data_IF_744453498814
#
_entry.id   IF_744453498814
#
_cell.length_a   1.000
_cell.length_b   1.000
_cell.length_c   1.000
_cell.angle_alpha   90.00
_cell.angle_beta   90.00
_cell.angle_gamma   90.00
#
_symmetry.space_group_name_H-M   'P 1'
#
loop_
_entity.id
_entity.type
_entity.pdbx_description
1 polymer ?
#
# COMPACT_ATOMS: atom_id res chain seq x y z
N UNK A 1 10.53 -32.53 -33.30
CA UNK A 1 12.11 -33.22 -32.91
C UNK A 1 13.28 -32.23 -33.71
N UNK A 2 13.32 -31.93 -34.56
CA UNK A 2 14.12 -30.81 -34.85
C UNK A 2 13.97 -29.35 -34.68
N UNK A 3 13.21 -28.61 -34.40
CA UNK A 3 13.20 -28.05 -33.97
C UNK A 3 13.09 -27.58 -32.19
N UNK A 4 12.88 -28.63 -31.27
CA UNK A 4 12.73 -28.92 -30.25
C UNK A 4 14.52 -29.06 -29.77
N UNK A 5 15.24 -29.91 -30.59
CA UNK A 5 16.82 -29.59 -30.80
C UNK A 5 17.55 -28.61 -30.93
N UNK A 6 17.04 -27.48 -31.62
CA UNK A 6 17.53 -26.00 -31.82
C UNK A 6 17.32 -25.09 -30.27
N UNK A 7 15.74 -25.36 -29.94
CA UNK A 7 15.90 -24.91 -28.44
C UNK A 7 16.45 -25.29 -27.55
N UNK A 8 16.79 -26.24 -27.24
CA UNK A 8 17.27 -26.69 -25.98
C UNK A 8 18.50 -27.00 -26.01
N UNK A 9 19.08 -27.49 -27.04
CA UNK A 9 20.46 -27.71 -27.67
C UNK A 9 21.97 -26.71 -27.87
N UNK A 10 21.01 -25.34 -28.32
CA UNK A 10 21.85 -24.12 -28.98
C UNK A 10 22.94 -23.53 -27.96
N UNK A 11 22.38 -23.97 -26.47
CA UNK A 11 23.21 -22.96 -25.60
C UNK A 11 23.07 -23.69 -24.36
N UNK A 12 24.07 -24.29 -23.21
CA UNK A 12 24.22 -24.12 -21.92
C UNK A 12 24.44 -25.82 -22.35
N UNK A 13 23.42 -26.53 -20.87
CA UNK A 13 23.53 -28.54 -20.94
C UNK A 13 22.82 -28.75 -22.21
N UNK A 14 23.21 -29.66 -23.11
CA UNK A 14 22.55 -30.73 -23.84
C UNK A 14 21.77 -31.60 -23.22
N UNK A 15 20.78 -31.58 -23.39
CA UNK A 15 19.62 -32.58 -23.28
C UNK A 15 19.36 -33.20 -24.85
N UNK A 16 19.20 -34.93 -24.70
CA UNK A 16 19.03 -36.07 -24.94
C UNK A 16 17.32 -36.26 -25.43
N UNK A 17 17.36 -35.70 -26.99
CA UNK A 17 15.72 -35.97 -27.01
C UNK A 17 15.61 -37.10 -27.90
N UNK A 18 16.31 -37.87 -28.02
CA UNK A 18 16.53 -39.46 -28.93
C UNK A 18 16.39 -40.25 -27.89
N UNK A 19 16.47 -39.81 -26.65
CA UNK A 19 16.17 -40.90 -25.98
C UNK A 19 14.92 -40.89 -25.26
N UNK A 20 13.73 -39.86 -26.09
CA UNK A 20 12.58 -39.86 -25.79
C UNK A 20 11.23 -40.68 -26.75
N UNK A 21 10.42 -41.25 -26.59
CA UNK A 21 9.29 -41.59 -27.56
C UNK A 21 8.81 -40.88 -28.29
N UNK A 22 7.63 -41.11 -29.25
CA UNK A 22 7.54 -40.16 -30.04
C UNK A 22 5.95 -39.47 -29.04
N UNK A 23 5.52 -40.63 -28.21
CA UNK A 23 4.14 -40.18 -27.14
C UNK A 23 4.60 -38.95 -26.43
N UNK A 24 5.94 -38.98 -25.74
CA UNK A 24 6.33 -38.17 -24.65
C UNK A 24 7.11 -36.80 -25.44
N UNK A 25 7.16 -37.10 -26.69
CA UNK A 25 7.91 -36.08 -27.33
C UNK A 25 6.70 -35.01 -27.96
N UNK A 26 5.15 -35.49 -27.72
CA UNK A 26 3.90 -34.78 -28.28
C UNK A 26 3.66 -34.72 -26.98
N UNK A 27 3.78 -35.19 -26.01
CA UNK A 27 3.12 -34.88 -24.53
C UNK A 27 4.01 -33.56 -24.04
N UNK A 28 5.38 -33.70 -24.35
CA UNK A 28 6.53 -32.23 -23.72
C UNK A 28 5.83 -30.94 -24.71
N UNK A 29 5.54 -31.30 -26.46
CA UNK A 29 5.38 -30.28 -27.20
C UNK A 29 3.88 -29.62 -27.00
N UNK A 30 3.12 -30.28 -25.94
CA UNK A 30 1.81 -29.72 -25.51
C UNK A 30 1.99 -29.10 -24.51
N UNK A 31 2.95 -29.47 -23.41
CA UNK A 31 3.46 -28.74 -22.81
C UNK A 31 3.81 -27.24 -22.54
N UNK A 32 4.80 -27.26 -23.86
CA UNK A 32 5.79 -26.44 -24.15
C UNK A 32 4.72 -24.72 -24.90
N UNK A 33 3.09 -25.62 -25.19
CA UNK A 33 2.63 -24.11 -26.16
C UNK A 33 2.57 -22.88 -25.40
N UNK A 34 2.73 -22.66 -23.98
CA UNK A 34 2.47 -21.74 -23.41
C UNK A 34 3.28 -20.83 -22.90
N UNK A 35 4.61 -21.62 -23.84
CA UNK A 35 5.98 -20.53 -23.31
C UNK A 35 7.25 -22.07 -22.81
N UNK A 36 8.61 -21.84 -23.36
CA UNK A 36 9.26 -22.71 -23.23
C UNK A 36 9.52 -22.59 -21.68
N UNK A 37 9.80 -22.81 -20.40
CA UNK A 37 10.03 -22.33 -19.20
C UNK A 37 11.90 -22.94 -19.12
N UNK A 38 12.27 -21.57 -19.16
CA UNK A 38 13.93 -21.16 -19.39
C UNK A 38 14.63 -21.34 -17.22
N UNK A 39 15.62 -21.73 -17.19
CA UNK A 39 16.20 -21.90 -15.90
C UNK A 39 17.69 -21.32 -16.00
N UNK A 40 17.89 -20.01 -15.56
CA UNK A 40 19.01 -19.01 -15.27
C UNK A 40 19.76 -18.80 -13.70
N UNK A 41 20.71 -19.64 -13.36
CA UNK A 41 21.27 -19.77 -12.27
C UNK A 41 21.39 -18.33 -12.03
N UNK A 42 22.14 -18.37 -10.45
CA UNK A 42 22.02 -16.62 -10.24
C UNK A 42 23.53 -16.05 -10.23
N UNK A 43 24.59 -17.18 -10.64
CA UNK A 43 25.58 -16.67 -10.77
C UNK A 43 26.49 -17.33 -12.25
N UNK A 44 25.75 -18.11 -13.10
CA UNK A 44 26.37 -18.82 -14.52
C UNK A 44 24.66 -18.61 -15.24
N UNK A 45 24.40 -17.29 -15.12
CA UNK A 45 23.18 -17.33 -15.88
C UNK A 45 23.45 -17.08 -17.39
N UNK A 46 22.17 -16.39 -18.60
CA UNK A 46 21.97 -16.60 -19.59
C UNK A 46 22.71 -15.33 -20.14
N UNK A 47 23.85 -15.21 -21.62
CA UNK A 47 24.47 -14.17 -21.65
C UNK A 47 23.38 -13.38 -22.85
N UNK A 48 23.84 -12.10 -22.71
CA UNK A 48 23.45 -11.61 -23.67
C UNK A 48 22.91 -11.54 -25.45
N UNK A 49 24.12 -12.15 -25.48
CA UNK A 49 24.43 -13.11 -27.08
C UNK A 49 23.33 -13.81 -27.06
N UNK A 50 23.06 -15.33 -25.65
CA UNK A 50 21.94 -16.31 -26.03
C UNK A 50 20.83 -15.68 -25.81
N UNK A 51 20.63 -14.21 -24.99
CA UNK A 51 19.06 -14.03 -25.31
C UNK A 51 18.73 -13.61 -26.98
N UNK A 52 19.14 -13.11 -27.20
CA UNK A 52 19.40 -12.13 -28.53
C UNK A 52 19.54 -13.37 -29.64
N UNK A 53 20.15 -14.32 -29.30
CA UNK A 53 19.91 -15.06 -30.17
C UNK A 53 18.70 -16.24 -30.32
N UNK A 54 17.93 -16.68 -28.97
CA UNK A 54 16.66 -17.15 -28.05
C UNK A 54 15.91 -16.17 -29.02
N UNK A 55 15.71 -15.05 -29.38
CA UNK A 55 14.74 -13.60 -29.89
C UNK A 55 14.91 -14.06 -31.26
N UNK A 56 15.84 -14.57 -31.98
CA UNK A 56 16.10 -14.50 -33.07
C UNK A 56 15.37 -15.81 -33.67
N UNK A 57 15.88 -16.59 -33.01
CA UNK A 57 14.92 -18.42 -32.83
C UNK A 57 13.47 -18.30 -33.19
N UNK A 58 12.90 -17.22 -32.27
CA UNK A 58 11.24 -17.13 -31.84
C UNK A 58 10.41 -16.24 -33.65
N UNK A 59 11.62 -15.48 -34.28
CA UNK A 59 11.10 -14.68 -34.72
C UNK A 59 11.04 -13.28 -34.20
N UNK A 60 11.85 -13.02 -33.31
CA UNK A 60 11.34 -11.76 -32.97
C UNK A 60 12.71 -10.59 -32.82
N UNK A 61 12.91 -9.55 -32.88
CA UNK A 61 13.34 -8.34 -32.94
C UNK A 61 15.07 -8.45 -32.21
N UNK A 62 16.03 -8.54 -32.06
CA UNK A 62 17.29 -8.94 -31.57
C UNK A 62 17.05 -7.97 -30.08
N UNK A 63 16.57 -6.36 -30.70
CA UNK A 63 16.74 -5.36 -29.27
C UNK A 63 15.80 -5.57 -27.90
N UNK A 64 14.60 -6.85 -28.76
CA UNK A 64 13.13 -7.13 -27.46
C UNK A 64 12.51 -6.04 -27.73
N UNK A 65 12.48 -4.55 -28.56
CA UNK A 65 11.48 -4.16 -29.15
C UNK A 65 10.76 -4.26 -30.01
N UNK A 66 9.59 -3.78 -29.67
CA UNK A 66 8.34 -3.62 -30.94
C UNK A 66 8.00 -2.65 -31.43
N UNK A 67 7.15 -2.25 -32.31
CA UNK A 67 6.18 -1.08 -32.20
C UNK A 67 5.12 -0.96 -31.82
N UNK A 68 4.11 -0.63 -30.66
CA UNK A 68 3.36 -0.90 -30.13
C UNK A 68 2.24 0.52 -30.87
N UNK A 69 0.95 0.32 -30.39
CA UNK A 69 -0.11 1.34 -30.93
C UNK A 69 -1.31 1.84 -29.44
N UNK A 70 -1.17 3.08 -29.44
CA UNK A 70 -2.79 3.24 -28.45
C UNK A 70 -3.90 2.62 -28.65
N UNK A 71 -4.12 2.23 -27.68
CA UNK A 71 -5.10 1.04 -27.68
C UNK A 71 -6.51 2.13 -27.90
N UNK A 72 -6.18 3.70 -27.50
CA UNK A 72 -7.58 4.89 -27.35
C UNK A 72 -7.67 5.61 -29.18
N UNK A 73 -6.33 5.54 -29.39
CA UNK A 73 -6.65 6.42 -30.88
C UNK A 73 -6.38 5.50 -32.03
N UNK A 74 -4.98 4.59 -31.92
CA UNK A 74 -4.77 3.56 -32.98
C UNK A 74 -3.61 3.93 -33.57
N UNK A 75 -2.93 5.26 -33.12
CA UNK A 75 -1.53 5.61 -34.10
C UNK A 75 -0.54 5.00 -33.25
N UNK A 76 0.73 4.66 -33.99
CA UNK A 76 1.72 4.07 -33.51
C UNK A 76 2.48 4.55 -32.60
N UNK A 77 3.40 4.42 -32.01
CA UNK A 77 3.89 5.21 -30.83
C UNK A 77 5.26 5.45 -31.73
N UNK A 78 6.16 6.48 -31.15
CA UNK A 78 7.27 7.64 -31.65
C UNK A 78 8.46 6.57 -31.83
N UNK A 79 8.41 5.77 -30.95
CA UNK A 79 9.86 4.89 -30.11
C UNK A 79 9.10 3.52 -30.40
N UNK A 80 10.24 2.53 -30.70
CA UNK A 80 10.10 1.09 -30.46
C UNK A 80 10.33 0.74 -28.93
N UNK A 81 9.15 0.76 -28.26
CA UNK A 81 8.88 0.09 -26.73
C UNK A 81 9.37 -1.24 -26.36
N UNK A 82 10.01 -1.84 -25.45
CA UNK A 82 10.74 -2.92 -25.07
C UNK A 82 9.21 -3.84 -24.42
N UNK A 83 9.00 -4.51 -24.68
CA UNK A 83 8.07 -5.72 -24.19
C UNK A 83 8.14 -7.06 -24.45
N UNK A 84 7.84 -7.69 -22.84
CA UNK A 84 8.63 -9.26 -22.20
C UNK A 84 7.40 -9.55 -21.77
N UNK A 85 7.34 -11.26 -20.95
CA UNK A 85 7.13 -11.50 -19.78
C UNK A 85 8.04 -11.13 -18.98
N UNK A 86 7.59 -10.75 -17.89
CA UNK A 86 8.00 -10.22 -16.35
C UNK A 86 7.13 -11.19 -15.17
N UNK A 87 7.83 -11.91 -15.01
CA UNK A 87 6.93 -12.58 -13.61
C UNK A 87 6.86 -11.55 -12.74
N UNK A 88 5.67 -11.39 -12.00
CA UNK A 88 5.27 -11.06 -11.58
C UNK A 88 4.48 -11.35 -10.01
N UNK A 89 4.77 -11.10 -9.27
CA UNK A 89 3.85 -10.88 -7.65
C UNK A 89 3.27 -10.29 -6.89
N UNK A 90 1.78 -10.79 -6.20
CA UNK A 90 1.21 -9.72 -5.74
C UNK A 90 1.40 -10.20 -4.30
N UNK A 91 1.74 -8.97 -3.48
CA UNK A 91 2.04 -8.84 -2.15
C UNK A 91 0.77 -9.01 -1.39
N UNK A 92 1.04 -9.53 -0.13
CA UNK A 92 -0.43 -9.29 0.59
C UNK A 92 -0.60 -8.07 1.11
N UNK A 93 -0.28 -7.16 0.72
CA UNK A 93 -0.55 -5.61 1.09
C UNK A 93 -2.11 -5.09 0.42
N UNK A 94 -2.89 -6.04 0.47
CA UNK A 94 -3.66 -5.61 -0.09
C UNK A 94 -5.03 -4.16 0.43
N UNK A 95 -5.63 -3.23 -0.33
CA UNK A 95 -6.09 -1.99 -0.10
C UNK A 95 -7.15 -2.22 0.67
N UNK A 96 -8.20 -3.60 0.63
CA UNK A 96 -9.35 -3.80 1.52
C UNK A 96 -8.89 -3.72 2.93
N UNK A 97 -7.86 -4.41 3.21
CA UNK A 97 -7.07 -4.53 4.62
C UNK A 97 -6.74 -3.42 5.05
N UNK A 98 -6.64 -2.54 4.56
CA UNK A 98 -5.90 -1.00 4.81
C UNK A 98 -6.85 -0.20 4.72
N UNK A 99 -8.10 -0.71 4.20
CA UNK A 99 -9.29 0.72 4.16
C UNK A 99 -9.52 1.00 5.49
N UNK A 100 -9.82 1.76 6.12
CA UNK A 100 -10.33 1.92 7.86
C UNK A 100 -10.43 3.66 7.80
N UNK A 101 -12.41 3.69 8.50
CA UNK A 101 -12.51 4.60 8.58
C UNK A 101 -13.84 4.82 9.88
N UNK A 102 -13.58 6.13 10.58
CA UNK A 102 -14.07 6.52 11.71
C UNK A 102 -15.01 7.67 11.94
N UNK A 103 -16.05 7.73 12.49
CA UNK A 103 -17.16 8.56 12.76
C UNK A 103 -17.04 8.92 14.10
N UNK A 104 -17.90 7.91 15.00
CA UNK A 104 -18.35 7.96 16.37
C UNK A 104 -17.55 6.20 16.82
N UNK A 105 -17.12 6.20 17.74
CA UNK A 105 -16.69 4.88 18.38
C UNK A 105 -16.51 4.61 20.22
N UNK A 106 -15.72 3.47 20.33
CA UNK A 106 -15.67 3.15 21.67
C UNK A 106 -14.84 4.11 22.08
N UNK A 107 -14.54 4.94 23.53
CA UNK A 107 -13.00 5.64 23.79
C UNK A 107 -12.71 4.95 25.21
N UNK A 108 -11.59 5.28 25.73
CA UNK A 108 -10.76 4.67 26.93
C UNK A 108 -11.50 5.01 27.44
N UNK A 109 -11.60 3.82 28.71
CA UNK A 109 -11.99 4.31 30.24
C UNK A 109 -11.51 5.29 30.92
N UNK A 110 -9.91 5.48 30.79
CA UNK A 110 -8.98 6.22 31.60
C UNK A 110 -9.04 7.33 30.53
N UNK A 111 -8.28 7.65 30.14
CA UNK A 111 -7.78 8.87 29.21
C UNK A 111 -9.24 9.52 28.41
N UNK A 112 -10.60 8.52 27.96
CA UNK A 112 -11.50 9.91 26.81
C UNK A 112 -11.41 9.52 25.96
N UNK A 113 -10.31 8.91 25.77
CA UNK A 113 -10.13 9.40 24.08
C UNK A 113 -10.37 7.72 23.24
N UNK A 114 -10.86 7.85 21.97
CA UNK A 114 -10.59 7.09 20.73
C UNK A 114 -9.66 5.73 21.09
N UNK A 115 -10.43 4.76 20.75
CA UNK A 115 -9.50 3.35 21.17
C UNK A 115 -8.77 3.38 19.52
N UNK A 116 -7.11 2.54 19.53
CA UNK A 116 -6.63 2.78 18.90
C UNK A 116 -6.91 0.99 17.64
N UNK A 117 -6.78 1.38 16.80
CA UNK A 117 -6.50 0.66 15.63
C UNK A 117 -7.84 0.09 15.08
N UNK A 118 -8.15 -0.44 13.81
CA UNK A 118 -9.14 -1.36 13.02
C UNK A 118 -9.93 -1.71 13.65
N UNK A 119 -9.47 -3.03 14.16
CA UNK A 119 -9.92 -4.01 15.19
C UNK A 119 -11.06 -3.29 16.08
N UNK A 120 -10.55 -2.21 16.83
CA UNK A 120 -11.47 -1.91 17.82
C UNK A 120 -12.22 -0.07 17.41
N UNK A 121 -12.14 0.22 16.02
CA UNK A 121 -13.10 0.98 14.93
C UNK A 121 -12.22 2.13 15.97
N UNK A 122 -11.15 1.92 15.56
CA UNK A 122 -10.29 2.63 16.33
C UNK A 122 -10.12 4.68 15.57
N UNK A 123 -9.53 5.73 16.21
CA UNK A 123 -9.56 6.95 15.74
C UNK A 123 -7.93 7.10 15.36
N UNK A 124 -7.68 7.74 14.39
CA UNK A 124 -6.26 8.09 13.91
C UNK A 124 -5.58 9.13 14.96
N UNK A 125 -3.89 8.64 15.25
CA UNK A 125 -3.14 9.11 16.04
C UNK A 125 -3.22 10.86 15.33
N UNK A 126 -3.30 11.88 16.21
CA UNK A 126 -3.49 13.26 15.80
C UNK A 126 -1.64 13.57 16.64
N UNK A 127 -0.76 13.22 16.12
CA UNK A 127 0.49 13.46 17.07
C UNK A 127 1.02 14.81 16.80
N UNK A 128 2.42 14.99 17.90
CA UNK A 128 2.92 16.48 17.75
C UNK A 128 3.35 17.25 16.61
N UNK A 129 3.47 16.31 15.37
CA UNK A 129 3.83 16.80 14.06
C UNK A 129 2.91 17.48 13.57
N UNK A 130 1.52 17.07 13.78
CA UNK A 130 0.32 17.09 12.87
C UNK A 130 -0.48 18.35 13.82
N UNK A 131 -0.30 18.61 14.98
CA UNK A 131 -0.32 19.90 15.25
C UNK A 131 0.71 20.90 15.10
N UNK A 132 1.97 21.11 15.27
CA UNK A 132 2.60 21.80 14.52
C UNK A 132 1.80 22.32 13.07
N UNK A 133 1.91 21.69 12.03
CA UNK A 133 1.31 21.53 10.73
C UNK A 133 0.31 22.76 10.90
N UNK A 134 -0.78 22.66 11.56
CA UNK A 134 -1.92 23.55 12.02
C UNK A 134 -1.59 24.43 12.46
N UNK A 135 -0.83 24.69 13.54
CA UNK A 135 -0.26 25.70 13.92
C UNK A 135 0.45 26.89 12.87
N UNK A 136 1.34 26.66 12.11
CA UNK A 136 2.02 27.12 10.96
C UNK A 136 0.93 27.62 10.04
N UNK A 137 -0.08 27.04 9.86
CA UNK A 137 -1.21 27.44 8.90
C UNK A 137 -2.23 28.27 10.07
N UNK A 138 -1.75 29.16 11.35
CA UNK A 138 -2.79 29.46 12.23
C UNK A 138 -4.29 29.15 12.26
N UNK A 139 -4.30 27.52 11.69
CA UNK A 139 -5.80 26.77 11.99
C UNK A 139 -6.63 26.76 13.47
N UNK A 140 -6.19 27.43 14.32
CA UNK A 140 -6.59 27.89 15.99
C UNK A 140 -8.03 27.09 15.89
N UNK A 141 -8.98 27.10 15.28
CA UNK A 141 -10.38 26.60 15.34
C UNK A 141 -10.24 24.99 14.95
N UNK A 142 -9.51 24.62 13.99
CA UNK A 142 -9.36 23.23 13.64
C UNK A 142 -8.35 22.74 14.77
N UNK A 143 -7.53 23.26 15.00
CA UNK A 143 -6.60 22.74 16.33
C UNK A 143 -7.73 22.33 17.30
N UNK A 144 -8.29 23.58 18.12
CA UNK A 144 -9.00 23.58 19.03
C UNK A 144 -10.25 22.21 18.93
N UNK A 145 -10.45 21.82 17.86
CA UNK A 145 -11.76 20.84 17.22
C UNK A 145 -11.00 19.66 17.50
N UNK A 146 -9.60 19.39 17.00
CA UNK A 146 -9.06 18.16 17.37
C UNK A 146 -8.87 17.88 18.79
N UNK A 147 -8.35 18.45 18.91
CA UNK A 147 -7.76 18.54 20.80
C UNK A 147 -8.73 18.48 21.63
N UNK A 148 -10.12 18.42 21.37
CA UNK A 148 -11.51 18.63 22.32
C UNK A 148 -12.37 17.76 21.78
N UNK A 149 -13.27 18.09 21.11
CA UNK A 149 -14.65 17.22 21.02
C UNK A 149 -14.26 16.13 19.91
N UNK A 150 -13.30 16.36 19.22
CA UNK A 150 -12.96 15.00 18.22
C UNK A 150 -12.22 14.45 19.11
N UNK A 151 -11.31 14.43 20.51
CA UNK A 151 -11.17 13.92 21.37
C UNK A 151 -11.28 12.64 22.77
N UNK A 152 -11.16 14.18 23.71
CA UNK A 152 -11.78 13.45 24.77
C UNK A 152 -12.45 14.34 25.97
N UNK A 153 -12.93 15.46 25.06
CA UNK A 153 -14.28 16.14 25.72
C UNK A 153 -15.31 15.58 25.91
N UNK A 154 -15.40 14.91 27.01
CA UNK A 154 -16.97 14.19 27.10
C UNK A 154 -18.02 14.70 26.53
N UNK A 155 -18.33 16.05 27.54
CA UNK A 155 -19.49 16.54 27.37
C UNK A 155 -19.77 17.45 25.89
N UNK A 156 -18.60 18.27 25.32
CA UNK A 156 -18.91 18.79 23.67
C UNK A 156 -18.52 17.97 22.67
N UNK A 157 -17.85 16.63 22.48
CA UNK A 157 -18.20 15.52 21.80
C UNK A 157 -19.78 15.18 21.93
N UNK A 158 -20.33 15.03 22.67
CA UNK A 158 -21.87 14.76 22.44
C UNK A 158 -22.98 16.04 22.12
N UNK A 159 -22.65 17.13 22.30
CA UNK A 159 -22.87 18.38 22.33
C UNK A 159 -23.02 18.78 20.77
N UNK A 160 -21.55 18.32 20.54
CA UNK A 160 -21.25 18.57 18.68
C UNK A 160 -22.21 17.18 17.82
N UNK A 161 -21.99 16.13 18.48
CA UNK A 161 -23.21 15.31 17.31
C UNK A 161 -24.18 15.66 17.05
N UNK A 162 -25.16 16.04 18.43
CA UNK A 162 -26.31 16.79 18.32
C UNK A 162 -26.34 18.08 17.72
N UNK A 163 -25.22 18.84 17.51
CA UNK A 163 -25.10 20.50 16.55
C UNK A 163 -25.27 19.62 15.47
N UNK A 164 -24.76 18.76 14.73
CA UNK A 164 -24.25 18.38 13.59
C UNK A 164 -25.92 18.43 13.04
N UNK A 165 -26.19 17.11 13.74
CA UNK A 165 -27.69 16.27 13.66
C UNK A 165 -28.76 17.24 13.04
N UNK A 166 -28.76 18.68 13.75
CA UNK A 166 -29.91 19.58 13.77
C UNK A 166 -29.06 20.53 12.83
N UNK A 167 -28.25 20.52 12.35
CA UNK A 167 -27.47 21.43 11.31
C UNK A 167 -26.78 22.80 11.39
N UNK A 168 -26.35 22.51 13.41
CA UNK A 168 -25.87 23.29 13.32
C UNK A 168 -24.65 23.10 14.03
N UNK A 169 -23.46 24.22 13.27
CA UNK A 169 -21.84 23.88 12.98
C UNK A 169 -21.41 24.50 14.18
N UNK A 170 -21.68 25.03 15.35
CA UNK A 170 -21.20 25.15 16.50
C UNK A 170 -20.00 24.39 17.08
N UNK A 171 -19.18 24.90 17.75
CA UNK A 171 -18.54 24.06 18.43
C UNK A 171 -17.90 24.91 20.46
N UNK A 172 -18.72 24.27 21.43
CA UNK A 172 -18.20 25.03 22.55
C UNK A 172 -17.51 23.82 23.22
N UNK A 173 -16.30 24.41 23.18
CA UNK A 173 -15.13 23.34 23.78
C UNK A 173 -15.27 23.64 25.21
N UNK A 174 -14.64 22.35 25.98
CA UNK A 174 -14.58 21.98 27.39
C UNK A 174 -13.38 22.29 27.86
N UNK A 175 -12.87 21.56 28.51
CA UNK A 175 -11.64 21.24 28.98
C UNK A 175 -11.26 19.90 28.56
N UNK A 176 -10.32 19.59 27.85
CA UNK A 176 -9.87 18.35 27.43
C UNK A 176 -9.85 17.56 29.09
N UNK A 177 -10.34 15.92 29.38
CA UNK A 177 -10.20 14.99 30.18
C UNK A 177 -8.62 14.43 30.56
N UNK A 178 -8.17 14.46 29.36
CA UNK A 178 -6.21 14.39 29.35
C UNK A 178 -6.11 15.78 30.30
N UNK A 179 -6.56 16.81 30.59
CA UNK A 179 -5.46 17.53 30.89
C UNK A 179 -6.30 18.12 32.92
N UNK A 180 -7.94 17.00 32.18
CA UNK A 180 -8.43 16.79 34.05
C UNK A 180 -6.98 15.49 35.46
N UNK A 181 -6.83 14.50 34.11
CA UNK A 181 -5.76 13.45 34.16
C UNK A 181 -4.78 14.03 34.97
N UNK A 182 -4.30 14.86 34.02
CA UNK A 182 -2.66 15.72 34.71
C UNK A 182 -2.94 16.23 35.93
N UNK A 183 -3.73 16.88 36.08
CA UNK A 183 -3.75 17.77 37.16
C UNK A 183 -4.51 16.78 38.81
N UNK A 184 -4.69 15.81 38.35
CA UNK A 184 -5.59 14.84 39.72
C UNK A 184 -3.81 13.84 39.63
N UNK A 185 -3.31 13.25 38.84
CA UNK A 185 -1.74 13.05 38.87
C UNK A 185 -0.92 14.13 39.91
N UNK A 186 -0.82 15.19 39.07
CA UNK A 186 -0.09 16.13 40.24
C UNK A 186 -0.72 16.29 42.05
N UNK A 187 -1.43 16.21 41.79
CA UNK A 187 -2.06 16.44 43.29
C UNK A 187 -2.02 15.40 44.05
N UNK A 188 -1.87 14.03 43.64
CA UNK A 188 -1.74 12.93 44.21
C UNK A 188 -0.04 13.06 44.61
N UNK A 189 0.91 13.63 43.77
CA UNK A 189 1.99 13.95 44.35
C UNK A 189 2.45 14.79 45.78
N UNK A 190 1.37 15.39 46.16
CA UNK A 190 1.05 16.43 47.14
C UNK A 190 1.67 17.60 46.76
N UNK A 191 1.81 18.08 45.12
CA UNK A 191 1.63 19.22 44.50
C UNK A 191 0.32 20.07 44.65
N UNK A 192 0.13 21.52 44.81
CA UNK A 192 -1.00 22.25 44.72
C UNK A 192 -1.39 22.75 43.48
N UNK A 193 -2.37 22.79 42.94
CA UNK A 193 -2.21 22.73 41.39
C UNK A 193 -3.64 23.44 40.94
N UNK A 194 -3.94 25.24 41.25
CA UNK A 194 -5.22 25.42 41.16
C UNK A 194 -5.36 26.36 39.71
N UNK A 195 -6.56 26.31 38.79
CA UNK A 195 -6.73 27.35 38.03
C UNK A 195 -6.92 28.68 38.15
N UNK A 196 -5.73 29.53 38.59
CA UNK A 196 -6.37 30.76 38.58
C UNK A 196 -7.71 31.59 37.51
N UNK A 197 -8.89 31.77 38.12
CA UNK A 197 -9.62 33.41 37.56
C UNK A 197 -8.90 34.38 37.86
N UNK A 198 -8.51 34.68 36.63
CA UNK A 198 -7.88 36.13 36.15
C UNK A 198 -9.81 36.59 36.34
N UNK A 199 -10.05 37.27 36.81
CA UNK A 199 -10.76 38.70 36.54
C UNK A 199 -10.66 39.59 35.63
#
# INVERSE_FOLDING_TARGET
RAFLAEIYNRSGKKEDLDSLTDQEIRELSTNLRSGVPMATPVFDGASEEEIRDMLELADLPRSGQVTLYDGRTGDAFDRPVTVGYLYMLKLHHLVDDKMHARSTGPYSLVTQQPLGGKAQFGGQRFGEMEVWALEAYGAAYTLQEMLTVKSDDVSGRSKMYESIVKGDFRMDAGMPESFNVLLKELRSLGIDIELEQSK
#
